data_IF_822094156216
#
_entry.id   IF_822094156216
#
_cell.length_a   1.000
_cell.length_b   1.000
_cell.length_c   1.000
_cell.angle_alpha   90.00
_cell.angle_beta   90.00
_cell.angle_gamma   90.00
#
_symmetry.space_group_name_H-M   'P 1'
#
loop_
_entity.id
_entity.type
_entity.pdbx_description
1 polymer ?
#
# COMPACT_ATOMS: atom_id res chain seq x y z
N UNK A 1 -21.23 13.11 -5.20
CA UNK A 1 -19.46 13.36 -5.82
C UNK A 1 -18.60 13.33 -4.61
N UNK A 2 -18.69 14.00 -3.41
CA UNK A 2 -17.53 14.01 -2.52
C UNK A 2 -17.60 12.45 -1.87
N UNK A 3 -19.04 11.77 -2.00
CA UNK A 3 -18.48 10.20 -1.58
C UNK A 3 -17.91 9.59 -2.09
N UNK A 4 -18.23 9.72 -2.97
CA UNK A 4 -17.04 8.58 -4.46
C UNK A 4 -15.54 8.80 -4.23
N UNK A 5 -15.35 10.48 -4.19
CA UNK A 5 -13.54 10.91 -4.02
C UNK A 5 -13.51 10.31 -2.51
N UNK A 6 -13.93 10.59 -1.56
CA UNK A 6 -13.80 9.78 -0.26
C UNK A 6 -13.66 8.29 -0.14
N UNK A 7 -14.22 7.75 -0.62
CA UNK A 7 -14.02 6.45 -0.77
C UNK A 7 -12.88 6.07 -1.83
N UNK A 8 -12.60 6.38 -2.83
CA UNK A 8 -10.92 6.20 -3.54
C UNK A 8 -10.34 6.66 -3.40
N UNK A 9 -9.81 7.44 -2.27
CA UNK A 9 -8.76 8.07 -1.36
C UNK A 9 -8.71 7.08 -0.53
N UNK A 10 -9.71 6.49 0.14
CA UNK A 10 -9.00 5.81 1.02
C UNK A 10 -8.95 4.09 0.63
N UNK A 11 -9.34 3.93 -0.39
CA UNK A 11 -8.78 2.56 -0.99
C UNK A 11 -7.42 2.16 -1.53
N UNK A 12 -6.62 3.32 -1.77
CA UNK A 12 -5.27 3.46 -1.64
C UNK A 12 -4.39 2.99 -0.33
N UNK A 13 -4.87 3.67 0.55
CA UNK A 13 -3.97 3.56 2.07
C UNK A 13 -4.45 1.89 2.70
N UNK A 14 -5.49 1.89 2.14
CA UNK A 14 -5.84 0.46 2.48
C UNK A 14 -5.29 -0.76 2.13
N UNK A 15 -5.13 -0.54 0.35
CA UNK A 15 -4.54 -1.67 -0.17
C UNK A 15 -3.26 -1.69 -0.23
N UNK A 16 -2.36 -0.33 0.44
CA UNK A 16 -1.29 -0.18 0.52
C UNK A 16 -1.01 -1.61 1.78
N UNK A 17 -1.78 -0.59 2.70
CA UNK A 17 -1.81 -1.53 4.21
C UNK A 17 -2.03 -3.33 4.31
N UNK A 18 -3.21 -3.20 3.10
CA UNK A 18 -2.84 -4.89 2.87
C UNK A 18 -1.63 -5.39 2.60
N UNK A 19 -1.14 -5.22 1.31
CA UNK A 19 0.32 -5.94 0.82
C UNK A 19 1.25 -5.70 1.42
N UNK A 20 1.34 -4.39 2.48
CA UNK A 20 2.29 -4.54 3.65
C UNK A 20 2.08 -6.05 4.34
N UNK A 21 0.79 -5.51 4.91
CA UNK A 21 0.68 -7.15 5.74
C UNK A 21 0.87 -8.35 5.07
N UNK A 22 0.07 -8.50 3.92
CA UNK A 22 0.69 -10.02 3.14
C UNK A 22 2.59 -10.11 2.67
N UNK A 23 2.96 -9.16 2.77
CA UNK A 23 4.35 -9.04 2.41
C UNK A 23 5.00 -9.33 3.61
N UNK A 24 4.83 -9.00 5.28
CA UNK A 24 5.45 -9.26 6.71
C UNK A 24 5.02 -10.32 7.09
N UNK A 25 3.62 -10.56 6.59
CA UNK A 25 3.67 -12.22 6.93
C UNK A 25 4.13 -13.18 6.26
N UNK A 26 4.43 -13.07 4.91
CA UNK A 26 5.41 -14.16 4.15
C UNK A 26 6.78 -14.02 4.32
N UNK A 27 7.47 -12.93 4.73
CA UNK A 27 8.99 -12.70 5.58
C UNK A 27 9.31 -13.41 6.88
N UNK A 28 7.92 -13.18 7.42
CA UNK A 28 8.07 -13.92 8.94
C UNK A 28 8.29 -15.41 8.46
N UNK A 29 7.40 -16.22 8.03
CA UNK A 29 7.33 -17.36 7.31
C UNK A 29 8.52 -18.06 7.12
N UNK A 30 9.17 -17.49 5.95
CA UNK A 30 10.36 -17.31 5.35
C UNK A 30 11.87 -17.08 6.55
N UNK A 31 11.83 -16.06 6.90
CA UNK A 31 12.61 -16.00 8.51
C UNK A 31 12.17 -17.59 9.36
N UNK A 32 11.38 -18.07 10.22
CA UNK A 32 10.97 -19.35 10.80
C UNK A 32 11.18 -20.68 10.10
N UNK A 33 10.73 -20.65 8.66
CA UNK A 33 11.85 -21.71 7.98
C UNK A 33 12.98 -21.79 8.22
N UNK A 34 13.61 -20.58 7.75
CA UNK A 34 15.33 -20.73 7.67
C UNK A 34 15.70 -20.93 9.29
N UNK A 35 14.83 -20.55 10.54
CA UNK A 35 15.40 -20.73 11.43
C UNK A 35 15.07 -22.44 12.18
N UNK A 36 14.04 -22.70 11.95
CA UNK A 36 14.00 -24.13 11.38
C UNK A 36 15.30 -25.32 11.01
N UNK A 37 15.87 -24.66 10.06
CA UNK A 37 17.27 -24.99 9.22
C UNK A 37 18.43 -24.58 10.00
N UNK A 38 18.74 -23.55 10.56
CA UNK A 38 19.44 -23.19 10.81
C UNK A 38 19.50 -24.31 12.75
N UNK A 39 18.55 -24.65 13.27
CA UNK A 39 18.25 -25.59 14.60
C UNK A 39 19.21 -27.15 13.96
N UNK A 40 18.59 -27.54 12.74
CA UNK A 40 18.82 -28.63 12.35
C UNK A 40 20.44 -28.65 12.07
N UNK A 41 21.19 -27.74 11.31
CA UNK A 41 22.47 -27.75 11.00
C UNK A 41 23.27 -27.55 12.31
N UNK A 42 22.77 -26.65 13.54
CA UNK A 42 23.22 -26.73 14.79
C UNK A 42 23.73 -28.15 15.64
N UNK A 43 22.48 -28.76 15.48
CA UNK A 43 22.47 -29.64 16.21
C UNK A 43 23.03 -30.73 15.72
N UNK A 44 23.45 -31.16 13.92
CA UNK A 44 24.39 -31.88 13.28
C UNK A 44 25.93 -31.33 13.72
N UNK A 45 26.46 -29.93 13.29
CA UNK A 45 27.45 -29.56 14.13
C UNK A 45 28.04 -29.84 15.57
N UNK A 46 27.03 -29.72 16.25
CA UNK A 46 27.50 -29.93 17.43
C UNK A 46 27.62 -31.55 17.89
N UNK A 47 27.06 -32.42 16.90
CA UNK A 47 27.31 -33.70 17.19
C UNK A 47 28.34 -34.56 16.67
N UNK A 48 28.89 -33.45 15.55
CA UNK A 48 30.62 -33.99 14.76
C UNK A 48 31.42 -33.19 15.69
N UNK A 49 31.34 -31.84 16.17
CA UNK A 49 32.20 -31.41 17.27
C UNK A 49 32.68 -32.08 18.36
N UNK A 50 31.32 -33.57 19.20
CA UNK A 50 31.32 -34.38 20.15
C UNK A 50 32.16 -35.60 19.31
N UNK A 51 31.96 -35.73 18.18
CA UNK A 51 32.71 -36.74 17.87
C UNK A 51 34.13 -36.71 17.53
N UNK A 52 34.48 -35.36 16.90
CA UNK A 52 36.02 -34.90 16.86
C UNK A 52 36.73 -34.79 17.63
N UNK A 53 35.83 -34.39 19.31
CA UNK A 53 36.36 -34.24 20.47
C UNK A 53 36.95 -35.49 20.53
N UNK A 54 36.37 -36.55 20.84
CA UNK A 54 36.17 -37.89 20.89
C UNK A 54 37.52 -38.39 20.41
N UNK A 55 37.81 -38.24 19.49
CA UNK A 55 38.71 -38.68 18.04
C UNK A 55 40.41 -37.97 18.66
N UNK A 56 39.96 -36.70 19.25
CA UNK A 56 41.30 -35.65 19.20
C UNK A 56 41.96 -36.74 20.76
N UNK A 57 41.53 -36.73 22.02
CA UNK A 57 41.70 -37.59 22.58
C UNK A 57 42.39 -38.69 22.35
N UNK A 58 42.00 -39.32 21.52
CA UNK A 58 43.25 -40.46 20.63
C UNK A 58 44.43 -40.03 19.94
N UNK A 59 44.49 -38.61 19.60
CA UNK A 59 45.30 -38.00 18.74
C UNK A 59 45.06 -38.13 17.25
N UNK A 60 44.33 -38.87 16.86
CA UNK A 60 43.86 -39.22 15.36
C UNK A 60 43.39 -37.82 14.72
N UNK A 61 43.33 -36.83 15.49
CA UNK A 61 43.09 -35.46 14.74
C UNK A 61 43.87 -33.92 15.27
N UNK A 62 44.00 -32.94 14.47
CA UNK A 62 44.52 -31.81 14.98
C UNK A 62 43.64 -30.94 15.84
N UNK A 63 43.98 -30.36 16.32
CA UNK A 63 43.10 -29.46 17.59
C UNK A 63 42.76 -28.29 16.94
N UNK A 64 43.60 -27.45 15.43
CA UNK A 64 42.65 -27.05 14.61
C UNK A 64 41.59 -27.25 14.03
N UNK A 65 41.63 -28.49 14.04
CA UNK A 65 40.30 -28.88 12.95
C UNK A 65 38.84 -28.52 14.35
N UNK A 66 39.19 -28.87 15.50
CA UNK A 66 38.05 -28.94 16.39
C UNK A 66 37.95 -27.32 16.56
N UNK A 67 38.75 -26.59 16.78
CA UNK A 67 38.65 -25.16 16.94
C UNK A 67 38.22 -24.40 15.89
N UNK A 68 37.85 -24.80 14.20
CA UNK A 68 38.01 -24.54 13.10
C UNK A 68 36.05 -25.27 13.72
N UNK A 69 36.03 -26.31 13.66
CA UNK A 69 33.89 -26.97 13.64
C UNK A 69 33.45 -26.09 14.92
N UNK A 70 34.38 -25.86 16.61
CA UNK A 70 33.89 -24.67 17.50
C UNK A 70 33.75 -22.72 16.63
N UNK A 71 34.57 -22.74 15.92
CA UNK A 71 33.88 -21.64 15.27
C UNK A 71 33.05 -21.09 14.32
N UNK A 72 33.05 -22.58 13.52
CA UNK A 72 31.54 -22.55 12.89
C UNK A 72 30.33 -22.48 13.42
N UNK A 73 30.19 -23.82 14.78
CA UNK A 73 29.20 -23.34 15.40
C UNK A 73 28.66 -22.31 16.00
N UNK A 74 29.68 -21.42 16.87
CA UNK A 74 29.71 -20.17 17.09
C UNK A 74 28.91 -18.83 16.01
N UNK A 75 29.27 -18.88 14.55
CA UNK A 75 28.83 -18.24 14.07
C UNK A 75 27.33 -18.80 13.65
N UNK A 76 27.06 -19.84 13.54
CA UNK A 76 25.95 -20.33 13.22
C UNK A 76 24.86 -20.20 14.38
N UNK A 77 25.41 -20.25 15.61
CA UNK A 77 24.82 -19.89 16.68
C UNK A 77 24.54 -18.17 17.36
N UNK A 78 25.42 -17.17 16.19
CA UNK A 78 25.36 -15.80 15.95
C UNK A 78 24.29 -15.89 15.09
N UNK A 79 24.36 -16.08 13.63
CA UNK A 79 22.96 -15.94 12.68
C UNK A 79 22.25 -16.47 13.65
N UNK A 80 22.20 -17.53 13.69
CA UNK A 80 20.48 -17.76 14.65
C UNK A 80 19.92 -16.87 15.44
N UNK A 81 20.73 -16.20 16.38
CA UNK A 81 20.17 -14.71 16.83
C UNK A 81 20.13 -13.82 16.09
N UNK A 82 20.69 -13.54 15.46
CA UNK A 82 20.16 -12.56 14.53
C UNK A 82 18.96 -12.99 13.70
N UNK A 83 18.39 -14.23 13.05
CA UNK A 83 16.53 -14.25 13.09
C UNK A 83 16.24 -14.50 13.47
N UNK A 84 16.15 -14.74 15.20
CA UNK A 84 15.70 -15.00 15.70
C UNK A 84 14.91 -13.27 16.83
N UNK A 85 16.04 -12.42 16.51
CA UNK A 85 15.95 -10.51 16.58
C UNK A 85 14.87 -10.43 15.24
N UNK A 86 15.44 -10.35 14.22
CA UNK A 86 14.93 -10.10 12.75
C UNK A 86 13.15 -10.44 13.22
N UNK A 87 12.73 -11.57 13.16
CA UNK A 87 11.74 -12.44 13.59
C UNK A 87 10.84 -11.52 14.46
N UNK A 88 11.51 -11.35 15.45
CA UNK A 88 10.92 -10.30 16.73
C UNK A 88 10.70 -8.94 15.85
N UNK A 89 11.18 -8.27 15.50
CA UNK A 89 11.25 -7.20 14.81
C UNK A 89 10.25 -7.14 13.99
N UNK A 90 10.26 -8.08 12.65
CA UNK A 90 8.72 -8.09 12.14
C UNK A 90 7.39 -8.72 12.60
N UNK A 91 7.52 -9.20 13.49
CA UNK A 91 6.51 -9.41 14.18
C UNK A 91 5.84 -8.36 14.95
N UNK A 92 6.95 -7.35 15.42
CA UNK A 92 6.52 -6.17 15.96
C UNK A 92 5.37 -4.73 14.98
N UNK A 93 6.12 -5.44 13.54
CA UNK A 93 5.84 -4.38 13.12
C UNK A 93 4.30 -4.76 12.67
N UNK A 94 4.29 -5.95 12.40
CA UNK A 94 3.07 -6.61 11.61
C UNK A 94 2.23 -6.32 13.23
N UNK A 95 1.92 -6.07 14.31
CA UNK A 95 1.32 -5.94 15.50
C UNK A 95 1.11 -4.68 15.18
N UNK A 96 1.41 -3.96 14.71
CA UNK A 96 1.70 -1.86 14.80
C UNK A 96 0.48 -2.21 13.34
N UNK A 97 0.97 -2.49 12.12
CA UNK A 97 -0.26 -2.79 11.26
C UNK A 97 -1.35 -3.55 11.08
N UNK A 98 -1.63 -4.22 12.05
CA UNK A 98 -2.85 -4.95 12.82
C UNK A 98 -3.84 -3.94 13.63
N UNK A 99 -3.32 -3.11 13.83
CA UNK A 99 -3.79 -1.62 15.32
C UNK A 99 -4.52 -2.39 16.03
N UNK A 100 -4.65 -3.38 16.30
CA UNK A 100 -5.75 -4.53 17.52
C UNK A 100 -5.15 -4.48 18.95
N UNK A 101 -5.52 -3.69 19.67
CA UNK A 101 -5.36 -4.25 21.04
C UNK A 101 -4.86 -5.19 21.63
N UNK A 102 -5.91 -6.34 21.05
CA UNK A 102 -5.46 -7.56 21.53
C UNK A 102 -4.42 -8.18 20.96
N UNK A 103 -3.85 -7.72 20.15
CA UNK A 103 -2.45 -8.52 19.55
C UNK A 103 -1.64 -7.91 20.36
N UNK A 104 -1.31 -6.43 20.93
CA UNK A 104 -0.32 -5.83 21.95
C UNK A 104 0.80 -7.38 22.07
N UNK A 105 -0.01 -8.11 22.99
CA UNK A 105 0.51 -9.28 24.01
C UNK A 105 0.04 -10.55 23.44
N UNK A 106 -0.49 -10.88 22.20
CA UNK A 106 -0.51 -12.46 21.59
C UNK A 106 1.12 -12.48 21.04
N UNK A 107 0.98 -14.24 21.27
CA UNK A 107 2.21 -14.49 20.44
C UNK A 107 1.60 -14.89 19.36
N UNK A 108 2.10 -14.33 18.07
CA UNK A 108 1.74 -14.55 16.50
C UNK A 108 2.67 -15.75 16.21
N UNK A 109 1.62 -16.73 16.70
CA UNK A 109 2.03 -18.49 16.21
C UNK A 109 1.24 -18.94 14.16
N UNK A 110 2.10 -17.64 13.99
CA UNK A 110 2.00 -18.18 12.19
C UNK A 110 2.69 -19.45 12.22
N UNK A 111 1.44 -20.74 11.67
CA UNK A 111 2.14 -22.03 11.68
C UNK A 111 2.27 -21.91 10.39
N UNK A 112 3.31 -22.69 10.08
CA UNK A 112 4.38 -22.90 9.43
C UNK A 112 3.71 -24.14 8.21
N UNK A 113 2.34 -24.42 8.25
CA UNK A 113 1.59 -25.27 7.61
C UNK A 113 2.18 -25.44 6.45
N UNK A 114 2.87 -26.46 5.89
CA UNK A 114 3.41 -26.75 4.33
C UNK A 114 2.35 -25.78 3.10
N UNK A 115 2.81 -25.00 2.73
CA UNK A 115 2.29 -24.43 1.61
C UNK A 115 1.98 -25.04 0.59
N UNK A 116 1.26 -26.22 0.55
CA UNK A 116 1.35 -27.39 -0.15
C UNK A 116 0.80 -26.65 -1.34
N UNK A 117 1.41 -26.47 -2.45
CA UNK A 117 0.91 -26.45 -3.70
C UNK A 117 -0.32 -25.97 -3.99
N UNK A 118 -0.93 -25.03 -3.44
CA UNK A 118 -2.51 -24.36 -3.61
C UNK A 118 -1.95 -23.16 -4.93
N UNK A 119 -2.00 -24.46 -5.80
CA UNK A 119 -2.18 -23.69 -7.62
C UNK A 119 -3.20 -22.57 -7.34
N UNK A 120 -2.74 -21.42 -6.77
CA UNK A 120 -3.17 -20.48 -7.23
C UNK A 120 -4.15 -19.98 -8.37
N UNK A 121 -5.55 -20.26 -8.66
CA UNK A 121 -5.53 -19.83 -9.83
C UNK A 121 -5.04 -18.94 -10.15
N UNK A 122 -4.54 -18.03 -10.13
CA UNK A 122 -4.28 -16.58 -10.31
C UNK A 122 -3.16 -16.82 -11.24
N UNK A 123 -2.45 -18.13 -11.16
CA UNK A 123 -1.00 -18.64 -11.96
C UNK A 123 -1.86 -19.30 -13.14
N UNK A 124 -2.90 -19.58 -13.08
CA UNK A 124 -3.19 -20.30 -14.29
C UNK A 124 -3.58 -18.77 -15.62
N UNK A 125 -3.56 -17.92 -15.13
CA UNK A 125 -3.63 -16.65 -15.80
C UNK A 125 -2.27 -15.88 -16.66
N UNK A 126 -2.53 -16.17 -17.73
CA UNK A 126 -1.57 -15.45 -19.06
C UNK A 126 -1.06 -14.05 -18.15
N UNK A 127 0.70 -13.82 -18.24
CA UNK A 127 0.81 -12.45 -17.46
C UNK A 127 -0.04 -11.53 -18.38
N UNK A 128 -0.85 -11.37 -19.54
CA UNK A 128 -1.20 -10.16 -20.05
C UNK A 128 -2.46 -10.16 -19.37
N UNK A 129 -3.04 -10.76 -19.21
CA UNK A 129 -4.45 -10.82 -19.00
C UNK A 129 -4.36 -10.27 -17.16
N UNK A 130 -3.24 -10.79 -16.68
CA UNK A 130 -3.39 -10.12 -15.27
C UNK A 130 -2.71 -8.86 -15.40
N UNK A 131 -2.09 -8.35 -16.67
CA UNK A 131 -1.41 -7.04 -16.59
C UNK A 131 -2.98 -5.94 -17.29
N UNK A 132 -3.62 -6.46 -17.90
CA UNK A 132 -4.81 -6.11 -18.08
C UNK A 132 -5.78 -5.73 -17.30
N UNK A 133 -6.40 -6.61 -16.35
CA UNK A 133 -6.86 -6.54 -15.62
C UNK A 133 -6.34 -5.61 -14.17
N UNK A 134 -4.78 -5.81 -14.35
CA UNK A 134 -4.26 -4.64 -13.03
C UNK A 134 -4.45 -3.10 -13.53
N UNK A 135 -4.22 -2.94 -14.83
CA UNK A 135 -4.18 -1.39 -15.76
C UNK A 135 -5.78 -1.14 -15.23
N UNK A 136 -6.58 -1.79 -15.84
CA UNK A 136 -8.14 -1.52 -15.47
C UNK A 136 -8.58 -1.23 -14.20
N UNK A 137 -8.29 -1.99 -13.28
CA UNK A 137 -8.39 -1.65 -11.75
C UNK A 137 -7.65 -0.97 -10.97
N UNK A 138 -6.74 -0.27 -11.08
CA UNK A 138 -5.79 0.72 -10.83
C UNK A 138 -6.74 2.02 -9.71
N UNK A 139 -6.30 1.40 -8.54
CA UNK A 139 -7.46 2.54 -7.81
C UNK A 139 -6.40 3.72 -7.67
N UNK A 140 -5.26 3.95 -7.63
CA UNK A 140 -4.22 5.57 -8.16
C UNK A 140 -4.61 6.01 -8.92
N UNK A 141 -5.30 5.73 -10.10
CA UNK A 141 -5.52 6.57 -11.68
C UNK A 141 -6.48 7.12 -11.30
N UNK A 142 -7.31 5.95 -10.74
CA UNK A 142 -9.10 6.25 -10.08
C UNK A 142 -9.45 7.82 -9.58
N UNK A 143 -8.45 7.37 -8.29
CA UNK A 143 -7.96 8.28 -7.51
C UNK A 143 -7.87 9.97 -8.23
N UNK A 144 -6.82 9.92 -8.92
CA UNK A 144 -6.42 11.20 -9.65
C UNK A 144 -7.68 11.91 -10.45
N UNK A 145 -8.36 10.68 -11.56
CA UNK A 145 -9.51 10.79 -12.57
C UNK A 145 -11.00 11.74 -11.62
N UNK A 146 -10.79 11.08 -9.64
CA UNK A 146 -12.06 11.85 -9.33
C UNK A 146 -11.49 13.08 -8.87
N UNK A 147 -10.36 13.25 -8.61
CA UNK A 147 -9.99 14.00 -7.99
C UNK A 147 -9.82 15.30 -9.24
N UNK A 148 -9.68 15.09 -11.05
CA UNK A 148 -10.12 15.85 -11.99
C UNK A 148 -11.64 16.50 -11.58
N UNK A 149 -12.60 15.66 -11.64
CA UNK A 149 -13.96 15.48 -11.58
C UNK A 149 -14.24 16.25 -10.49
N UNK A 150 -14.02 16.55 -9.27
CA UNK A 150 -14.15 17.15 -8.07
C UNK A 150 -13.44 18.82 -8.67
N UNK A 151 -12.25 18.67 -9.04
CA UNK A 151 -12.26 20.35 -9.18
C UNK A 151 -13.43 20.93 -10.70
N UNK A 152 -13.75 19.92 -11.62
CA UNK A 152 -14.09 20.68 -13.13
C UNK A 152 -15.79 20.91 -12.26
N UNK A 153 -16.38 20.06 -11.02
CA UNK A 153 -17.46 20.47 -10.11
C UNK A 153 -17.25 22.20 -9.68
N UNK A 154 -16.21 22.25 -8.80
CA UNK A 154 -15.92 23.24 -8.48
C UNK A 154 -15.65 23.88 -9.04
N UNK A 155 -14.71 24.09 -10.45
CA UNK A 155 -15.01 24.89 -11.15
C UNK A 155 -16.51 25.47 -11.86
N UNK A 156 -17.07 24.45 -11.70
CA UNK A 156 -18.52 24.77 -12.39
C UNK A 156 -19.35 25.84 -11.30
N UNK A 157 -19.14 25.34 -10.18
CA UNK A 157 -19.54 26.32 -8.95
C UNK A 157 -18.98 27.78 -8.68
N UNK A 158 -17.96 27.88 -8.74
CA UNK A 158 -17.23 29.17 -8.85
C UNK A 158 -17.84 29.88 -10.22
N UNK A 159 -17.95 29.50 -11.26
CA UNK A 159 -18.36 29.87 -12.25
C UNK A 159 -19.79 30.37 -12.44
N UNK A 160 -20.47 29.90 -11.78
CA UNK A 160 -22.18 29.69 -11.54
C UNK A 160 -22.04 30.93 -10.37
N UNK A 161 -21.09 31.27 -9.21
CA UNK A 161 -20.72 32.87 -8.27
C UNK A 161 -20.67 33.21 -9.21
N UNK A 162 -20.53 33.77 -10.55
CA UNK A 162 -20.10 34.98 -11.49
C UNK A 162 -21.49 35.30 -11.74
N UNK A 163 -22.45 34.54 -11.86
CA UNK A 163 -23.85 34.79 -12.15
C UNK A 163 -25.02 35.33 -11.03
N UNK A 164 -25.27 36.46 -11.48
CA UNK A 164 -26.75 37.06 -10.65
C UNK A 164 -27.85 35.68 -9.90
N UNK A 165 -27.59 35.99 -8.80
CA UNK A 165 -28.72 34.83 -8.44
C UNK A 165 -30.43 35.81 -7.72
N UNK A 166 -30.93 35.15 -8.25
CA UNK A 166 -32.71 35.70 -8.20
C UNK A 166 -33.12 34.90 -6.75
N UNK A 167 -33.77 36.08 -6.06
CA UNK A 167 -34.06 35.07 -4.75
C UNK A 167 -35.56 35.55 -4.69
N UNK A 168 -36.55 34.35 -4.54
CA UNK A 168 -38.11 34.94 -4.17
C UNK A 168 -37.83 34.50 -3.12
N UNK A 169 -39.05 35.68 -2.18
CA UNK A 169 -39.44 35.68 -0.64
C UNK A 169 -41.12 35.79 -0.58
N UNK A 170 -41.57 34.82 -0.06
CA UNK A 170 -42.84 35.26 0.77
C UNK A 170 -42.66 35.72 2.32
N UNK A 171 -43.57 35.97 2.74
CA UNK A 171 -43.54 36.79 3.69
C UNK A 171 -45.22 36.32 4.65
N UNK A 172 -45.68 36.16 5.30
CA UNK A 172 -47.11 36.08 5.94
C UNK A 172 -46.92 36.25 7.42
N UNK A 173 -47.84 37.86 7.83
CA UNK A 173 -47.57 37.99 9.05
C UNK A 173 -49.52 38.74 9.28
N UNK A 174 -49.98 37.64 10.23
CA UNK A 174 -51.42 37.61 10.67
C UNK A 174 -51.60 38.52 11.76
N UNK A 175 -50.53 39.16 12.54
CA UNK A 175 -51.07 39.70 13.74
C UNK A 175 -49.91 41.71 13.95
N UNK A 176 -48.93 41.65 13.09
CA UNK A 176 -48.18 42.47 13.36
C UNK A 176 -48.07 43.99 12.87
N UNK A 177 -49.24 44.46 12.16
CA UNK A 177 -49.49 45.87 11.93
C UNK A 177 -50.98 45.93 12.18
N UNK A 178 -51.34 47.50 11.59
CA UNK A 178 -52.93 48.20 11.62
C UNK A 178 -53.53 47.12 10.91
N UNK A 179 -53.47 46.22 9.58
CA UNK A 179 -53.84 45.33 8.68
C UNK A 179 -53.86 43.79 9.39
N UNK A 180 -55.12 43.65 9.34
CA UNK A 180 -55.27 42.35 10.34
C UNK A 180 -55.14 41.04 8.65
N UNK A 181 -54.00 40.55 8.85
CA UNK A 181 -53.37 39.16 7.72
C UNK A 181 -52.99 39.82 6.60
N UNK A 182 -51.69 40.10 6.84
CA UNK A 182 -51.00 40.41 5.65
C UNK A 182 -49.83 39.12 4.92
N UNK A 183 -49.58 39.22 3.83
CA UNK A 183 -49.00 38.74 2.77
C UNK A 183 -48.00 39.70 1.79
N UNK A 184 -46.96 39.51 1.78
CA UNK A 184 -45.89 39.92 1.42
C UNK A 184 -45.42 39.12 0.12
N UNK A 185 -44.68 39.81 -0.88
CA UNK A 185 -44.23 38.94 -1.87
C UNK A 185 -42.57 39.72 -2.07
N UNK A 186 -41.13 39.00 -2.28
CA UNK A 186 -40.13 39.76 -2.10
C UNK A 186 -39.60 39.05 -3.21
N UNK A 187 -38.90 39.79 -4.34
CA UNK A 187 -38.46 39.65 -5.46
C UNK A 187 -36.73 40.07 -4.81
N UNK A 188 -35.30 39.64 -4.91
CA UNK A 188 -34.25 40.37 -4.90
C UNK A 188 -33.44 39.75 -5.73
N UNK A 189 -32.73 40.68 -6.54
CA UNK A 189 -31.57 40.12 -7.45
C UNK A 189 -30.39 40.51 -6.83
N UNK A 190 -29.13 39.65 -6.85
CA UNK A 190 -28.03 40.57 -6.27
C UNK A 190 -27.18 40.71 -7.55
N UNK A 191 -26.83 42.16 -7.93
CA UNK A 191 -25.74 41.79 -9.69
C UNK A 191 -24.39 42.30 -8.83
N UNK A 192 -23.42 41.00 -9.09
CA UNK A 192 -22.13 41.28 -8.92
C UNK A 192 -21.62 42.43 -10.16
N UNK A 193 -21.27 43.72 -9.52
CA UNK A 193 -20.94 44.21 -10.23
C UNK A 193 -19.46 44.63 -10.83
N UNK A 194 -18.60 44.80 -9.47
CA UNK A 194 -17.49 44.36 -9.03
C UNK A 194 -16.71 43.29 -8.75
N UNK A 195 -17.10 42.55 -7.93
CA UNK A 195 -16.67 41.14 -8.06
C UNK A 195 -17.43 39.79 -8.53
N UNK A 196 -17.26 39.48 -9.76
CA UNK A 196 -17.22 38.56 -10.27
C UNK A 196 -16.78 37.29 -10.20
N UNK A 197 -16.29 36.88 -8.94
CA UNK A 197 -15.16 35.73 -8.96
C UNK A 197 -14.22 35.50 -9.54
N UNK A 198 -13.34 36.19 -10.08
CA UNK A 198 -12.80 36.22 -11.42
C UNK A 198 -11.27 35.39 -10.14
N UNK A 199 -11.30 35.94 -9.27
CA UNK A 199 -9.96 35.19 -8.68
C UNK A 199 -10.20 33.90 -8.45
N UNK A 200 -11.55 33.27 -7.73
CA UNK A 200 -11.25 31.67 -7.14
C UNK A 200 -12.13 31.07 -8.74
N UNK A 201 -12.37 31.53 -9.43
CA UNK A 201 -12.49 30.82 -11.09
C UNK A 201 -10.74 30.54 -11.68
N UNK A 202 -9.97 31.82 -11.66
CA UNK A 202 -8.44 31.55 -11.90
C UNK A 202 -7.85 30.75 -11.50
N UNK A 203 -8.02 30.55 -10.00
CA UNK A 203 -7.23 29.57 -9.19
C UNK A 203 -8.25 28.33 -9.27
N UNK A 204 -9.23 27.92 -9.20
CA UNK A 204 -9.65 26.61 -9.86
C UNK A 204 -9.24 26.04 -11.24
N UNK A 205 -9.34 26.92 -12.07
CA UNK A 205 -8.44 26.66 -13.66
C UNK A 205 -7.08 26.09 -13.38
N UNK A 206 -6.15 26.63 -12.90
CA UNK A 206 -4.95 26.50 -12.41
C UNK A 206 -4.80 24.51 -12.26
N UNK A 207 -5.78 24.79 -10.17
CA UNK A 207 -5.60 23.70 -9.64
C UNK A 207 -6.26 22.27 -10.74
N UNK A 208 -7.01 22.85 -11.78
CA UNK A 208 -7.44 21.65 -12.43
C UNK A 208 -6.34 21.31 -13.29
N UNK A 209 -5.83 22.35 -13.92
CA UNK A 209 -4.51 22.17 -15.01
C UNK A 209 -3.63 21.17 -14.31
N UNK A 210 -3.11 21.35 -12.85
CA UNK A 210 -2.22 20.95 -12.29
C UNK A 210 -2.70 19.34 -12.11
N UNK A 211 -3.82 19.08 -11.81
CA UNK A 211 -4.38 17.63 -11.63
C UNK A 211 -4.50 17.34 -12.92
N UNK A 212 -4.65 17.59 -13.47
CA UNK A 212 -4.57 16.73 -15.43
C UNK A 212 -3.09 16.37 -15.67
N UNK A 213 -2.51 17.83 -15.14
CA UNK A 213 -0.66 17.73 -15.75
C UNK A 213 -0.61 15.81 -14.83
N UNK A 214 -0.48 15.75 -13.44
CA UNK A 214 -0.38 14.60 -12.41
C UNK A 214 -0.55 13.29 -13.24
N UNK A 215 -2.03 13.56 -13.88
CA UNK A 215 -2.81 12.51 -13.87
C UNK A 215 -2.23 12.21 -15.17
N UNK A 216 -1.47 12.95 -16.34
CA UNK A 216 -0.82 12.32 -17.18
C UNK A 216 0.40 12.09 -17.10
N UNK A 217 1.58 12.79 -16.32
CA UNK A 217 2.56 12.01 -15.85
C UNK A 217 2.19 10.51 -14.93
N UNK A 218 1.03 10.51 -14.30
CA UNK A 218 0.94 8.85 -13.41
C UNK A 218 0.85 8.03 -15.02
N UNK A 219 0.20 8.48 -15.58
CA UNK A 219 -0.31 7.62 -16.81
C UNK A 219 0.75 7.70 -18.12
N UNK A 220 1.95 8.16 -18.31
CA UNK A 220 2.54 7.79 -18.87
C UNK A 220 4.23 7.08 -18.51
N UNK A 221 4.40 7.68 -16.75
CA UNK A 221 5.04 6.28 -15.71
C UNK A 221 4.71 4.87 -16.20
N UNK A 222 3.23 4.72 -16.55
CA UNK A 222 2.58 3.38 -16.74
C UNK A 222 3.05 2.81 -18.30
N UNK A 223 3.58 3.37 -19.11
CA UNK A 223 4.11 3.11 -20.15
C UNK A 223 5.66 2.96 -20.46
N UNK A 224 6.45 3.61 -19.50
CA UNK A 224 7.71 3.38 -18.77
C UNK A 224 7.62 2.30 -18.05
N UNK A 225 7.34 2.34 -17.06
CA UNK A 225 7.65 0.83 -15.80
C UNK A 225 8.41 -0.39 -15.98
N UNK A 226 9.30 -0.72 -15.09
CA UNK A 226 10.48 -1.64 -15.29
C UNK A 226 10.18 -2.74 -15.78
N UNK A 227 8.38 -3.59 -15.50
CA UNK A 227 7.90 -3.89 -16.19
C UNK A 227 7.98 -4.85 -17.30
N UNK A 228 8.44 -4.04 -18.31
CA UNK A 228 8.68 -4.24 -19.70
C UNK A 228 10.20 -4.31 -20.46
N UNK A 229 10.93 -4.09 -19.26
CA UNK A 229 12.40 -4.32 -18.99
C UNK A 229 12.77 -5.45 -18.56
N UNK A 230 12.07 -6.04 -17.58
CA UNK A 230 12.05 -7.96 -17.14
C UNK A 230 11.99 -8.35 -18.20
N UNK A 231 10.83 -8.25 -19.43
CA UNK A 231 10.70 -9.02 -20.92
C UNK A 231 11.73 -8.96 -21.75
N UNK A 232 12.49 -7.70 -21.82
CA UNK A 232 13.94 -7.93 -22.57
C UNK A 232 14.98 -8.76 -22.02
N UNK A 233 14.81 -8.52 -20.48
CA UNK A 233 16.55 -9.60 -20.19
C UNK A 233 15.50 -10.91 -20.05
N UNK A 234 14.71 -11.08 -20.23
CA UNK A 234 14.56 -12.68 -19.85
C UNK A 234 14.56 -13.22 -20.88
N UNK A 235 14.36 -12.49 -22.47
CA UNK A 235 14.48 -13.09 -23.96
C UNK A 235 15.78 -13.18 -24.17
N UNK A 236 16.79 -12.28 -23.43
CA UNK A 236 18.34 -12.64 -23.92
C UNK A 236 18.96 -13.31 -23.48
N UNK A 237 18.87 -14.56 -22.42
CA UNK A 237 19.05 -15.65 -21.95
C UNK A 237 18.77 -16.98 -22.28
N UNK A 238 18.51 -17.38 -23.42
CA UNK A 238 18.09 -18.44 -23.95
C UNK A 238 18.61 -18.74 -25.19
N UNK A 239 20.27 -18.76 -25.57
CA UNK A 239 21.02 -19.14 -26.40
C UNK A 239 22.15 -19.60 -25.86
N UNK A 240 22.31 -20.50 -25.42
CA UNK A 240 23.23 -21.56 -25.63
C UNK A 240 23.47 -22.50 -26.64
N UNK A 241 24.50 -22.55 -27.11
CA UNK A 241 24.82 -23.24 -28.14
C UNK A 241 24.97 -24.51 -28.09
N UNK A 242 24.82 -25.18 -29.60
CA UNK A 242 25.05 -26.43 -29.69
C UNK A 242 26.71 -26.86 -30.22
#
# INVERSE_FOLDING_TARGET
>A
MEYQYKRTGFLRPFKGAQTGIESHILQIIFSKKSLEFFDENIRSIRKTIKSSEAVYKNRDILLSEVLRLKSILFRLETDHSEIVNDIIEKENILKLLLNEPNYSEAILEIKTTDLGEKQNSILAKSDQELLSIAFEKRPDLKALEFGIKAEETNLALQRSLAIPDLTLGGSWDPAGNYVNNYYGFTVSMSIPTFDRNQGNIRESELILASKKAKYEEKNQDQSRSPFRRRKSQRKGKITFGI
#
